data_IF_048420476896
#
_entry.id   IF_048420476896
#
_cell.length_a   1.000
_cell.length_b   1.000
_cell.length_c   1.000
_cell.angle_alpha   90.00
_cell.angle_beta   90.00
_cell.angle_gamma   90.00
#
_symmetry.space_group_name_H-M   'P 1'
#
loop_
_entity.id
_entity.type
_entity.pdbx_description
1 polymer ?
#
# COMPACT_ATOMS: atom_id res chain seq x y z
N UNK A 1 0.29 -15.98 14.32
CA UNK A 1 0.77 -15.65 13.59
C UNK A 1 0.20 -14.02 13.20
N UNK A 2 0.72 -13.13 13.94
CA UNK A 2 0.19 -12.11 13.64
C UNK A 2 0.59 -11.19 12.66
N UNK A 3 -0.53 -10.71 11.77
CA UNK A 3 -0.48 -10.28 10.10
C UNK A 3 0.16 -8.80 10.35
N UNK A 4 1.19 -9.13 9.58
CA UNK A 4 1.86 -7.82 8.80
C UNK A 4 0.97 -6.30 8.52
N UNK A 5 0.87 -5.70 8.96
CA UNK A 5 0.18 -4.46 8.32
C UNK A 5 0.68 -3.65 7.03
N UNK A 6 0.82 -3.44 6.09
CA UNK A 6 1.39 -3.06 4.88
C UNK A 6 0.74 -2.04 4.55
N UNK A 7 1.70 -0.69 4.71
CA UNK A 7 1.79 0.20 3.47
C UNK A 7 2.25 0.63 2.47
N UNK A 8 1.54 0.58 1.01
CA UNK A 8 2.24 0.49 -0.06
C UNK A 8 2.77 1.72 -0.28
N UNK A 9 3.65 2.63 -0.54
CA UNK A 9 4.07 3.96 -1.05
C UNK A 9 4.49 3.46 -2.60
N UNK A 10 4.14 4.35 -3.34
CA UNK A 10 4.52 4.24 -4.90
C UNK A 10 4.13 3.17 -5.09
N UNK A 11 2.62 2.92 -5.03
CA UNK A 11 2.23 1.38 -5.32
C UNK A 11 2.23 0.97 -6.82
N UNK A 12 2.24 2.03 -7.76
CA UNK A 12 2.56 1.79 -9.20
C UNK A 12 1.28 1.21 -9.37
N UNK A 13 1.24 -0.01 -10.38
CA UNK A 13 0.05 -1.25 -10.29
C UNK A 13 0.19 -2.17 -9.92
N UNK A 14 0.74 -1.97 -8.61
CA UNK A 14 0.40 -3.06 -7.75
C UNK A 14 1.34 -4.81 -7.52
N UNK A 15 2.33 -4.42 -7.89
CA UNK A 15 3.80 -5.45 -8.23
C UNK A 15 4.51 -5.98 -7.05
N UNK A 16 4.40 -4.91 -6.25
CA UNK A 16 4.61 -5.17 -4.18
C UNK A 16 3.55 -6.00 -3.61
N UNK A 17 2.00 -5.85 -4.09
CA UNK A 17 1.18 -6.53 -3.58
C UNK A 17 1.17 -7.70 -3.81
N UNK A 18 1.11 -8.24 -5.25
CA UNK A 18 1.68 -9.63 -5.60
C UNK A 18 2.40 -10.54 -4.84
N UNK A 19 3.93 -9.68 -4.93
CA UNK A 19 5.10 -10.30 -4.38
C UNK A 19 4.90 -10.29 -3.21
N UNK A 20 4.01 -9.55 -2.06
CA UNK A 20 3.48 -9.80 -1.08
C UNK A 20 2.74 -11.12 -0.56
N UNK A 21 1.75 -11.17 -1.45
CA UNK A 21 0.69 -12.63 -1.60
C UNK A 21 1.68 -13.89 -2.03
N UNK A 22 2.61 -13.85 -2.70
CA UNK A 22 3.37 -14.74 -3.06
C UNK A 22 4.44 -15.58 -2.41
N UNK A 23 4.95 -14.29 -1.41
CA UNK A 23 6.01 -14.24 -0.34
C UNK A 23 5.23 -15.60 0.63
N UNK A 24 3.91 -15.44 1.02
CA UNK A 24 3.00 -16.42 2.03
C UNK A 24 3.28 -15.98 3.56
N UNK A 25 4.01 -14.65 3.73
CA UNK A 25 4.22 -13.77 4.74
C UNK A 25 2.40 -13.83 5.23
N UNK A 26 1.69 -14.06 5.83
CA UNK A 26 0.45 -13.33 6.47
C UNK A 26 0.65 -11.98 6.78
N UNK A 27 0.07 -10.74 5.82
CA UNK A 27 0.21 -9.67 5.90
C UNK A 27 -0.80 -8.90 5.23
N UNK A 28 -1.08 -7.73 5.49
CA UNK A 28 -2.39 -7.16 4.82
C UNK A 28 -1.78 -5.92 4.66
N UNK A 29 -2.06 -5.50 3.03
CA UNK A 29 -2.24 -4.26 2.43
C UNK A 29 -3.01 -3.25 3.01
N UNK A 30 -3.12 -2.64 3.94
CA UNK A 30 -3.74 -1.43 4.67
C UNK A 30 -4.41 -0.08 3.55
N UNK A 31 -3.45 0.45 2.66
CA UNK A 31 -3.34 1.61 2.04
C UNK A 31 -2.17 0.80 0.89
N UNK A 32 -2.39 1.92 -0.37
CA UNK A 32 -1.61 1.98 -0.84
C UNK A 32 -1.38 3.84 -1.85
N UNK A 33 0.13 3.95 -2.13
CA UNK A 33 -0.08 5.38 -2.00
C UNK A 33 0.16 5.96 -3.39
N UNK A 34 -0.25 6.41 -4.25
CA UNK A 34 0.46 6.49 -5.73
C UNK A 34 -0.34 8.02 -6.31
N UNK A 35 0.48 9.09 -7.09
CA UNK A 35 0.32 10.16 -7.49
C UNK A 35 -0.21 10.18 -8.79
N UNK A 36 -0.13 8.54 -9.41
CA UNK A 36 -0.04 8.69 -11.17
C UNK A 36 -1.83 7.72 -10.97
N UNK A 37 -2.22 8.59 -11.45
CA UNK A 37 -3.92 8.37 -11.75
C UNK A 37 -4.05 6.77 -12.92
N UNK A 38 -3.14 7.11 -13.47
CA UNK A 38 -3.21 5.70 -14.39
C UNK A 38 -2.57 4.69 -13.78
N UNK A 39 -1.91 4.24 -13.11
CA UNK A 39 -1.28 3.35 -12.38
C UNK A 39 -2.70 3.25 -11.06
N UNK A 40 -2.82 4.16 -10.76
CA UNK A 40 -4.07 3.83 -9.44
C UNK A 40 -5.33 3.47 -10.34
N UNK A 41 -5.51 3.33 -11.32
CA UNK A 41 -6.91 2.95 -12.49
C UNK A 41 -6.51 1.26 -12.36
N UNK A 42 -5.37 0.95 -12.61
CA UNK A 42 -4.97 -0.33 -12.88
C UNK A 42 -4.98 -1.04 -11.64
N UNK A 43 -4.02 -0.51 -10.55
CA UNK A 43 -3.85 -1.09 -9.69
C UNK A 43 -5.29 -1.28 -8.56
N UNK A 44 -6.40 -0.20 -8.99
CA UNK A 44 -7.92 -0.61 -8.12
C UNK A 44 -8.49 -1.95 -9.43
N UNK A 45 -7.84 -1.98 -10.30
CA UNK A 45 -8.88 -3.10 -11.32
C UNK A 45 -8.40 -4.43 -10.49
N UNK A 46 -6.93 -4.58 -9.90
CA UNK A 46 -6.38 -5.36 -9.65
C UNK A 46 -6.97 -5.94 -8.20
N UNK A 47 -6.57 -4.86 -7.31
CA UNK A 47 -7.42 -4.86 -6.11
C UNK A 47 -7.91 -3.72 -6.02
N UNK A 48 -9.60 -4.17 -5.84
CA UNK A 48 -10.75 -3.46 -5.75
C UNK A 48 -10.58 -3.06 -4.21
N UNK A 49 -10.62 -4.06 -3.47
CA UNK A 49 -10.68 -4.17 -1.70
C UNK A 49 -9.49 -3.53 -1.23
N UNK A 50 -8.46 -3.02 -1.19
CA UNK A 50 -7.49 -2.16 -1.31
C UNK A 50 -7.36 -0.64 -1.02
N UNK A 51 -7.57 -0.03 -0.04
CA UNK A 51 -7.86 1.66 0.07
C UNK A 51 -6.60 2.18 -0.86
N UNK A 52 -7.08 3.04 -1.71
CA UNK A 52 -5.86 3.65 -2.63
C UNK A 52 -6.08 5.18 -2.44
N UNK A 53 -4.85 5.90 -1.98
CA UNK A 53 -4.90 7.44 -1.67
C UNK A 53 -3.82 8.15 -2.75
N UNK A 54 -4.69 8.82 -3.37
CA UNK A 54 -4.14 9.63 -4.60
C UNK A 54 -3.37 10.73 -3.50
N UNK A 55 -2.54 10.51 -2.92
CA UNK A 55 -1.84 12.00 -2.21
C UNK A 55 0.03 11.66 -2.38
N UNK A 56 0.48 13.32 -2.25
CA UNK A 56 1.87 13.09 -2.05
C UNK A 56 2.68 12.74 -1.05
N UNK A 57 3.19 11.53 -1.41
CA UNK A 57 3.83 10.95 0.15
C UNK A 57 4.75 11.93 1.14
N UNK A 58 5.41 13.28 0.30
CA UNK A 58 5.60 14.18 0.82
C UNK A 58 4.72 14.70 2.29
N UNK A 59 3.71 14.53 2.15
CA UNK A 59 2.86 15.00 3.09
C UNK A 59 2.95 14.03 4.50
N UNK A 60 3.09 12.84 4.53
CA UNK A 60 3.07 11.91 4.97
C UNK A 60 3.99 12.01 6.47
N UNK A 61 3.57 13.12 7.48
CA UNK A 61 4.40 12.96 8.86
C UNK A 61 4.09 11.83 9.70
N UNK A 62 5.43 11.49 10.61
CA UNK A 62 6.12 10.96 11.59
C UNK A 62 4.65 10.11 12.21
N UNK A 63 3.93 11.31 12.63
CA UNK A 63 2.59 11.25 13.57
C UNK A 63 1.37 10.05 12.16
N UNK A 64 1.38 10.41 11.43
CA UNK A 64 0.45 9.70 10.43
C UNK A 64 0.40 8.14 10.40
N UNK A 65 2.07 7.67 10.68
CA UNK A 65 2.33 6.56 10.38
C UNK A 65 2.06 6.05 11.64
N UNK A 66 2.37 6.60 12.93
CA UNK A 66 2.24 5.43 14.17
C UNK A 66 0.74 5.58 14.73
N UNK A 67 -0.51 6.16 13.83
CA UNK A 67 -1.90 6.11 13.94
C UNK A 67 -2.57 4.72 13.07
N UNK A 68 -0.78 4.73 12.02
CA UNK A 68 -1.78 3.48 11.13
C UNK A 68 -0.90 1.96 11.68
N UNK A 69 0.02 2.44 12.38
CA UNK A 69 0.56 0.75 13.20
C UNK A 69 1.09 0.02 11.78
N UNK A 70 1.82 0.73 10.46
CA UNK A 70 1.85 -0.09 9.45
C UNK A 70 3.28 -0.07 9.06
N UNK A 71 4.19 -1.75 8.54
CA UNK A 71 5.46 -1.13 7.98
C UNK A 71 5.38 -0.75 6.65
N UNK A 72 6.49 -0.11 6.42
CA UNK A 72 6.22 0.26 5.03
C UNK A 72 7.12 -0.50 4.16
N UNK A 73 6.70 -0.54 2.98
CA UNK A 73 6.86 -1.07 1.86
C UNK A 73 7.59 0.01 0.48
N UNK A 74 8.22 0.18 0.31
CA UNK A 74 9.63 1.10 -0.57
C UNK A 74 9.82 -0.31 -2.08
#
# INVERSE_FOLDING_TARGET
METVRVLELYSGIGGMHYALKESGVPAEVVAAVDINTTANQIYKHNFPDTPLWNKSIEVWTQKSSESYGCFFSI
#
